data_IF_621560014657
#
_entry.id   IF_621560014657
#
_cell.length_a   1.000
_cell.length_b   1.000
_cell.length_c   1.000
_cell.angle_alpha   90.00
_cell.angle_beta   90.00
_cell.angle_gamma   90.00
#
_symmetry.space_group_name_H-M   'P 1'
#
loop_
_entity.id
_entity.type
_entity.pdbx_description
1 polymer ?
#
# COMPACT_ATOMS: atom_id res chain seq x y z
N UNK A 1 -16.18 -12.95 -0.31
CA UNK A 1 -15.39 -12.12 0.19
C UNK A 1 -14.29 -12.57 -0.10
N UNK A 2 -13.10 -11.85 -0.25
CA UNK A 2 -11.87 -11.51 -0.91
C UNK A 2 -11.10 -12.31 0.39
N UNK A 3 -10.63 -13.78 0.47
CA UNK A 3 -8.97 -13.46 1.20
C UNK A 3 -8.09 -12.92 1.09
N UNK A 4 -6.86 -12.51 1.92
CA UNK A 4 -6.19 -11.53 1.99
C UNK A 4 -5.04 -12.78 2.04
N UNK A 5 -4.31 -12.51 0.99
CA UNK A 5 -2.89 -13.43 0.80
C UNK A 5 -1.89 -12.38 1.31
N UNK A 6 -0.67 -12.62 2.73
CA UNK A 6 0.12 -11.81 3.21
C UNK A 6 1.27 -12.78 2.82
N UNK A 7 2.71 -12.04 1.52
CA UNK A 7 3.51 -13.04 1.85
C UNK A 7 4.85 -11.99 1.92
N UNK A 8 5.87 -12.37 2.41
CA UNK A 8 7.29 -11.94 2.00
C UNK A 8 7.79 -11.77 0.53
N UNK A 9 8.06 -10.78 0.14
CA UNK A 9 8.71 -10.56 -1.41
C UNK A 9 9.09 -12.01 -1.79
N UNK A 10 10.30 -12.24 -1.27
CA UNK A 10 11.12 -13.96 -1.46
C UNK A 10 10.17 -14.73 -1.49
N UNK A 11 8.75 -14.61 -0.92
CA UNK A 11 8.12 -15.75 -0.80
C UNK A 11 6.94 -16.09 -1.81
N UNK A 12 6.96 -15.09 -2.78
CA UNK A 12 5.39 -14.99 -3.86
C UNK A 12 6.59 -15.58 -5.50
N UNK A 13 5.68 -16.20 -5.97
CA UNK A 13 6.12 -17.01 -6.99
C UNK A 13 5.69 -15.83 -8.35
N UNK A 14 6.92 -16.45 -9.23
CA UNK A 14 6.31 -15.36 -10.47
C UNK A 14 5.28 -15.10 -10.85
N UNK A 15 4.03 -16.28 -11.05
CA UNK A 15 2.88 -15.98 -11.32
C UNK A 15 1.90 -14.84 -10.74
N UNK A 16 2.15 -15.02 -9.57
CA UNK A 16 1.84 -13.84 -8.34
C UNK A 16 2.31 -12.48 -8.94
N UNK A 17 3.88 -12.72 -8.45
CA UNK A 17 4.33 -10.93 -8.76
C UNK A 17 4.05 -10.39 -9.89
N UNK A 18 3.56 -11.26 -11.53
CA UNK A 18 3.05 -10.84 -12.39
C UNK A 18 2.00 -10.03 -12.46
N UNK A 19 0.83 -10.79 -11.33
CA UNK A 19 -0.52 -10.24 -11.45
C UNK A 19 -0.53 -9.08 -10.75
N UNK A 20 0.80 -9.01 -9.90
CA UNK A 20 1.07 -8.08 -9.03
C UNK A 20 1.43 -6.54 -9.44
N UNK A 21 2.76 -6.85 -10.58
CA UNK A 21 2.89 -6.10 -11.34
C UNK A 21 1.75 -5.34 -12.49
N UNK A 22 0.66 -6.40 -13.05
CA UNK A 22 -0.51 -5.34 -13.74
C UNK A 22 -1.07 -5.03 -13.00
N UNK A 23 -1.51 -4.98 -11.86
CA UNK A 23 -2.35 -4.53 -10.74
C UNK A 23 -1.48 -2.72 -10.99
N UNK A 24 -0.68 -2.68 -10.51
CA UNK A 24 0.34 -2.22 -10.07
C UNK A 24 0.50 -0.71 -11.34
N UNK A 25 0.81 -1.54 -12.58
CA UNK A 25 0.36 -0.68 -13.70
C UNK A 25 -0.58 -0.15 -14.09
N UNK A 26 -2.06 -0.58 -14.36
CA UNK A 26 -3.21 -0.58 -14.05
C UNK A 26 -3.30 0.94 -13.64
N UNK A 27 -3.26 0.84 -12.27
CA UNK A 27 -3.03 1.94 -11.31
C UNK A 27 -2.55 3.29 -11.61
N UNK A 28 -1.18 2.96 -10.97
CA UNK A 28 -0.64 3.76 -11.22
C UNK A 28 0.33 4.41 -12.17
N UNK A 29 -0.18 3.48 -13.06
CA UNK A 29 0.76 4.22 -14.92
C UNK A 29 -0.57 4.03 -15.46
N UNK A 30 -1.06 3.76 -15.82
CA UNK A 30 -2.71 3.84 -16.99
C UNK A 30 -3.59 4.55 -16.34
N UNK A 31 -4.42 4.59 -15.04
CA UNK A 31 -5.28 5.77 -14.52
C UNK A 31 -4.33 6.75 -13.94
N UNK A 32 -3.50 6.58 -13.13
CA UNK A 32 -2.94 7.95 -12.89
C UNK A 32 -1.63 8.77 -13.58
N UNK A 33 -1.48 8.00 -14.58
CA UNK A 33 -0.24 8.52 -15.31
C UNK A 33 0.89 9.07 -14.67
N UNK A 34 1.28 8.08 -13.55
CA UNK A 34 2.64 8.48 -13.24
C UNK A 34 3.25 7.59 -13.83
N UNK A 35 4.90 7.74 -14.31
CA UNK A 35 5.50 7.62 -15.10
C UNK A 35 7.21 6.73 -14.61
N UNK A 36 7.34 7.33 -13.03
CA UNK A 36 8.35 6.81 -12.44
C UNK A 36 8.04 5.76 -11.86
N UNK A 37 9.38 4.73 -12.03
CA UNK A 37 9.44 3.39 -12.34
C UNK A 37 8.72 3.31 -10.59
N UNK A 38 7.64 2.05 -11.01
CA UNK A 38 7.00 1.62 -9.85
C UNK A 38 7.37 0.47 -8.99
N UNK A 39 8.26 -0.33 -9.67
CA UNK A 39 9.04 -1.31 -8.88
C UNK A 39 10.66 -0.69 -8.70
N UNK A 40 10.56 -0.87 -7.69
CA UNK A 40 12.08 -0.65 -6.74
C UNK A 40 12.59 -1.25 -5.56
N UNK A 41 13.73 -1.07 -5.27
CA UNK A 41 14.89 -1.86 -4.48
C UNK A 41 14.00 -2.19 -2.88
N UNK A 42 13.29 -1.42 -2.53
CA UNK A 42 11.68 -1.29 -1.49
C UNK A 42 11.20 -2.72 -1.62
N UNK A 43 10.87 -2.81 -2.63
CA UNK A 43 10.32 -4.29 -2.96
C UNK A 43 10.86 -5.49 -2.62
N UNK A 44 12.13 -6.20 -2.83
CA UNK A 44 12.70 -7.26 -2.09
C UNK A 44 12.68 -7.44 -0.53
N UNK A 45 12.24 -6.05 0.25
CA UNK A 45 12.74 -6.00 1.28
C UNK A 45 11.43 -5.62 2.52
N UNK A 46 10.14 -5.96 1.56
CA UNK A 46 8.22 -5.63 1.59
C UNK A 46 7.91 -7.31 1.65
N UNK A 47 6.73 -7.00 2.70
CA UNK A 47 5.81 -7.88 2.82
C UNK A 47 4.57 -7.26 2.01
N UNK A 48 4.24 -8.27 1.13
CA UNK A 48 3.24 -8.01 0.17
C UNK A 48 1.82 -8.37 0.66
N UNK A 49 0.58 -7.87 0.78
CA UNK A 49 -0.88 -8.00 1.00
C UNK A 49 -2.08 -7.57 0.00
N UNK A 50 -2.66 -8.67 -0.56
CA UNK A 50 -3.08 -8.14 -1.58
C UNK A 50 -4.16 -9.24 -1.57
N UNK A 51 -5.68 -8.93 -2.57
CA UNK A 51 -7.08 -10.03 -2.56
C UNK A 51 -6.58 -10.09 -4.52
N UNK A 52 -7.62 -10.88 -4.61
CA UNK A 52 -7.51 -11.79 -5.93
C UNK A 52 -8.89 -12.03 -6.17
N UNK A 53 -9.32 -11.76 -7.71
CA UNK A 53 -10.54 -11.99 -8.00
C UNK A 53 -10.57 -12.64 -9.63
N UNK A 54 -10.59 -14.21 -9.96
CA UNK A 54 -10.91 -14.29 -11.26
C UNK A 54 -9.68 -14.38 -11.64
N UNK A 55 -8.10 -14.64 -11.36
CA UNK A 55 -6.98 -14.31 -11.69
C UNK A 55 -6.33 -12.81 -11.71
N UNK A 56 -6.76 -12.10 -11.34
CA UNK A 56 -6.40 -10.96 -11.16
C UNK A 56 -6.58 -10.31 -9.71
N UNK A 57 -5.61 -9.07 -9.49
CA UNK A 57 -4.84 -8.93 -8.27
C UNK A 57 -6.34 -7.75 -8.37
N UNK A 58 -7.13 -7.27 -7.16
CA UNK A 58 -8.31 -6.33 -7.30
C UNK A 58 -7.99 -5.29 -5.96
N UNK A 59 -6.86 -5.73 -5.06
CA UNK A 59 -6.42 -4.77 -4.05
C UNK A 59 -4.89 -5.37 -3.53
N UNK A 60 -4.52 -4.04 -3.09
CA UNK A 60 -2.74 -4.28 -2.81
C UNK A 60 -2.15 -3.28 -1.89
N UNK A 61 -1.15 -3.68 -1.52
CA UNK A 61 -0.52 -2.88 -0.51
C UNK A 61 0.86 -3.57 -0.30
N UNK A 62 1.87 -2.61 0.27
CA UNK A 62 3.61 -3.47 0.37
C UNK A 62 3.64 -2.70 1.84
N UNK A 63 3.76 -3.88 3.00
CA UNK A 63 4.43 -2.88 4.28
C UNK A 63 6.01 -3.25 4.00
N UNK A 64 6.33 -2.43 5.22
CA UNK A 64 7.93 -2.01 4.82
C UNK A 64 8.49 -1.90 5.99
N UNK A 65 9.47 -2.43 6.68
CA UNK A 65 9.98 -2.48 7.65
C UNK A 65 10.54 -0.92 8.36
N UNK A 66 10.96 -0.41 9.86
CA UNK A 66 10.87 0.67 10.10
C UNK A 66 12.71 0.35 9.61
N UNK A 67 12.51 2.17 9.04
CA UNK A 67 14.68 2.14 8.82
C UNK A 67 14.78 1.53 7.08
N UNK A 68 13.59 1.58 6.14
CA UNK A 68 14.11 1.49 5.31
C UNK A 68 13.48 2.69 4.32
N UNK A 69 12.15 2.96 4.51
CA UNK A 69 11.70 4.34 3.66
C UNK A 69 11.89 5.61 4.47
N UNK A 70 11.57 5.16 5.90
CA UNK A 70 11.47 6.45 6.78
C UNK A 70 11.97 5.52 8.28
N UNK A 71 12.20 6.81 9.25
CA UNK A 71 12.66 5.80 10.74
C UNK A 71 11.54 5.04 11.54
N UNK A 72 10.13 5.08 10.66
CA UNK A 72 9.28 4.26 10.92
C UNK A 72 8.45 3.30 9.97
N UNK A 73 8.12 1.66 10.63
CA UNK A 73 7.06 1.23 9.59
C UNK A 73 6.69 1.78 8.24
N UNK A 74 6.13 1.60 7.18
CA UNK A 74 5.07 2.06 6.21
C UNK A 74 4.42 1.00 5.73
N UNK A 75 3.64 2.01 5.22
CA UNK A 75 2.68 0.86 4.20
C UNK A 75 2.82 1.96 2.98
N UNK A 76 2.87 1.71 1.72
CA UNK A 76 2.98 1.93 0.37
C UNK A 76 2.61 1.46 -0.80
N UNK A 77 2.27 1.91 -1.66
CA UNK A 77 1.70 1.27 -3.48
C UNK A 77 -0.07 0.97 -2.90
N UNK A 78 -0.71 1.42 -2.22
CA UNK A 78 -1.75 0.96 -2.08
C UNK A 78 -2.99 1.41 -3.66
N UNK A 79 -3.22 0.38 -3.45
CA UNK A 79 -4.52 0.22 -5.13
C UNK A 79 -5.33 -0.10 -4.39
N UNK A 80 -6.32 -0.20 -4.97
CA UNK A 80 -7.91 -0.72 -5.74
C UNK A 80 -8.35 -1.00 -7.03
N UNK A 81 -8.64 -2.14 -7.85
CA UNK A 81 -8.74 -1.86 -9.03
C UNK A 81 -10.25 -1.18 -9.03
N UNK A 82 -10.77 -0.23 -10.87
CA UNK A 82 -11.61 0.67 -10.55
C UNK A 82 -12.72 0.23 -10.39
N UNK A 83 -12.80 -1.70 -11.18
CA UNK A 83 -14.13 -1.88 -10.57
C UNK A 83 -14.56 -2.76 -9.23
N UNK A 84 -13.73 -2.48 -8.53
CA UNK A 84 -13.77 -2.73 -6.93
C UNK A 84 -13.69 -1.74 -6.28
N UNK A 85 -13.26 -0.62 -6.27
CA UNK A 85 -13.65 0.63 -5.48
C UNK A 85 -15.47 0.73 -4.57
N UNK A 86 -15.14 1.46 -3.56
CA UNK A 86 -16.35 1.40 -2.43
C UNK A 86 -17.06 0.37 -2.45
N UNK A 87 -15.78 -0.54 -2.08
CA UNK A 87 -16.50 -2.05 -1.07
C UNK A 87 -15.90 -2.24 -0.48
N UNK A 88 -15.18 -0.89 0.55
CA UNK A 88 -14.22 -1.38 1.83
C UNK A 88 -13.25 -2.48 0.98
N UNK A 89 -12.46 -2.98 -0.05
CA UNK A 89 -11.48 -3.15 0.20
C UNK A 89 -10.08 -2.70 0.63
N UNK A 90 -10.11 -1.52 0.63
CA UNK A 90 -9.17 -0.66 0.70
C UNK A 90 -8.64 -0.58 2.56
N UNK A 91 -9.63 -0.55 2.97
CA UNK A 91 -10.35 -0.60 4.80
C UNK A 91 -10.02 -2.00 5.25
N UNK A 92 -10.09 -3.17 4.85
CA UNK A 92 -9.81 -4.42 4.80
C UNK A 92 -8.50 -4.36 5.03
N UNK A 93 -7.94 -4.24 3.96
CA UNK A 93 -6.41 -4.52 3.39
C UNK A 93 -5.75 -3.57 4.62
N UNK A 94 -6.09 -2.57 4.78
CA UNK A 94 -5.17 -1.48 5.77
C UNK A 94 -4.88 -1.91 7.00
N UNK A 95 -6.75 -2.52 7.58
CA UNK A 95 -6.87 -3.00 8.97
C UNK A 95 -5.88 -4.49 8.93
N UNK A 96 -5.57 -5.37 8.20
CA UNK A 96 -4.59 -6.23 8.13
C UNK A 96 -3.28 -5.73 7.92
N UNK A 97 -2.87 -4.82 6.90
CA UNK A 97 -1.49 -4.37 7.18
C UNK A 97 -1.16 -3.90 9.09
N UNK A 98 -2.14 -2.96 9.29
CA UNK A 98 -1.91 -2.25 10.59
C UNK A 98 -1.39 -3.56 11.55
N UNK A 99 -2.54 -4.64 11.82
CA UNK A 99 -2.42 -6.12 12.26
C UNK A 99 -1.15 -6.74 12.21
N UNK A 100 -0.88 -6.89 10.52
CA UNK A 100 0.68 -7.58 10.63
C UNK A 100 2.34 -7.00 11.24
N UNK A 101 2.04 -5.81 11.06
CA UNK A 101 2.84 -4.81 11.55
C UNK A 101 3.40 -5.20 12.62
N UNK A 102 2.21 -5.25 13.70
CA UNK A 102 2.52 -5.06 15.03
C UNK A 102 2.82 -6.63 15.36
N UNK A 103 2.24 -7.63 14.64
CA UNK A 103 2.48 -8.65 15.11
C UNK A 103 3.65 -9.44 14.86
N UNK A 104 4.15 -8.87 13.27
CA UNK A 104 5.12 -9.48 12.82
C UNK A 104 6.82 -8.84 13.43
N UNK A 105 6.53 -6.93 13.21
CA UNK A 105 7.74 -6.65 13.77
C UNK A 105 7.52 -5.83 14.92
N UNK A 106 6.06 -6.26 15.94
CA UNK A 106 6.16 -5.57 17.10
C UNK A 106 5.25 -4.02 16.89
N UNK A 107 4.38 -3.82 18.11
CA UNK A 107 3.93 -2.39 18.04
C UNK A 107 4.54 -1.19 17.76
N UNK A 108 4.18 -0.41 17.08
CA UNK A 108 5.02 0.68 16.63
C UNK A 108 4.38 1.17 15.88
N UNK A 109 4.68 2.74 16.01
CA UNK A 109 4.02 4.37 14.75
C UNK A 109 4.42 3.35 13.16
N UNK A 110 3.23 3.68 12.81
CA UNK A 110 3.28 3.51 11.23
C UNK A 110 3.10 4.91 10.65
N UNK A 111 4.26 5.34 9.27
CA UNK A 111 4.16 6.30 8.02
C UNK A 111 3.67 5.76 7.21
N UNK A 112 2.79 6.74 6.48
CA UNK A 112 2.09 6.57 5.26
C UNK A 112 2.87 8.52 4.73
N UNK A 113 3.22 8.15 3.07
CA UNK A 113 2.74 9.47 2.25
C UNK A 113 1.40 9.08 1.63
N UNK A 114 0.28 9.91 1.87
CA UNK A 114 -1.19 9.71 1.32
C UNK A 114 -1.22 11.01 0.06
N UNK A 115 -1.97 10.16 -0.66
CA UNK A 115 -2.37 11.44 -1.75
C UNK A 115 -3.54 12.16 -0.97
N UNK A 116 -3.26 13.40 -1.20
CA UNK A 116 -4.24 14.53 -0.32
C UNK A 116 -5.52 14.07 -0.07
N UNK A 117 -5.95 13.75 -1.20
CA UNK A 117 -7.50 13.81 -1.28
C UNK A 117 -8.27 12.08 -0.86
N UNK A 118 -7.29 11.60 0.22
CA UNK A 118 -7.77 10.61 0.72
C UNK A 118 -6.92 10.25 2.34
N UNK A 119 -6.70 11.45 2.83
CA UNK A 119 -6.31 12.08 3.71
C UNK A 119 -7.30 11.69 5.06
N UNK A 120 -8.36 12.24 4.76
CA UNK A 120 -9.92 11.94 5.79
C UNK A 120 -10.08 10.07 5.79
N UNK A 121 -9.91 9.38 4.67
CA UNK A 121 -9.51 8.16 4.75
C UNK A 121 -9.05 7.15 5.29
N UNK A 122 -7.63 7.99 5.60
CA UNK A 122 -6.28 7.61 6.47
C UNK A 122 -6.45 8.02 7.96
N UNK A 123 -6.88 9.54 7.95
CA UNK A 123 -7.29 9.74 9.56
C UNK A 123 -8.57 9.07 10.16
N UNK A 124 -9.45 8.63 9.48
CA UNK A 124 -10.64 7.74 10.08
C UNK A 124 -9.89 5.94 10.50
N UNK A 125 -8.80 5.56 10.19
CA UNK A 125 -8.15 4.55 10.15
C UNK A 125 -6.52 4.90 11.87
N UNK A 126 -6.85 6.27 11.99
CA UNK A 126 -5.94 6.93 13.29
C UNK A 126 -4.70 7.46 12.59
N UNK A 127 -4.87 8.27 11.23
CA UNK A 127 -3.89 8.42 11.14
C UNK A 127 -3.16 9.93 11.12
N UNK A 128 -2.65 10.78 11.58
CA UNK A 128 -2.89 12.04 11.85
C UNK A 128 -1.80 12.91 10.70
N UNK A 129 -2.15 13.91 10.20
CA UNK A 129 -0.86 14.50 9.20
C UNK A 129 0.18 15.50 9.53
N UNK A 130 1.25 15.21 9.53
CA UNK A 130 2.65 15.58 10.30
C UNK A 130 3.30 16.28 9.46
N UNK A 131 3.00 16.39 8.24
CA UNK A 131 3.13 17.84 7.33
C UNK A 131 2.71 18.63 6.70
N UNK A 132 2.72 19.39 5.76
CA UNK A 132 2.10 19.93 4.92
C UNK A 132 1.88 19.46 3.57
N UNK A 133 1.02 19.86 2.43
CA UNK A 133 0.95 19.21 1.07
C UNK A 133 2.21 19.30 0.66
N UNK A 134 3.00 18.56 0.02
CA UNK A 134 3.62 18.30 -1.20
C UNK A 134 3.41 17.37 -2.47
N UNK A 135 4.10 17.60 -3.64
CA UNK A 135 4.03 17.40 -5.12
C UNK A 135 4.83 15.87 -4.83
N UNK A 136 4.75 14.42 -5.03
CA UNK A 136 5.07 13.03 -5.36
C UNK A 136 4.59 12.69 -6.21
N UNK A 137 5.67 12.36 -7.41
CA UNK A 137 4.88 11.83 -8.79
C UNK A 137 4.22 12.89 -9.22
N UNK A 138 4.26 14.11 -9.05
CA UNK A 138 3.49 14.99 -9.59
C UNK A 138 2.03 15.10 -8.97
N UNK A 139 1.68 14.18 -7.87
CA UNK A 139 0.43 14.41 -7.46
C UNK A 139 0.96 15.00 -6.06
N UNK A 140 -0.33 15.52 -5.52
CA UNK A 140 -0.79 16.22 -4.21
C UNK A 140 -0.65 15.39 -2.71
N UNK A 141 0.11 14.88 -2.33
CA UNK A 141 0.50 14.25 -0.87
C UNK A 141 0.59 14.67 0.15
N UNK A 142 0.44 14.40 1.34
CA UNK A 142 0.40 14.87 2.93
C UNK A 142 1.36 13.30 3.94
N UNK A 143 2.61 13.56 4.53
CA UNK A 143 3.10 12.31 5.16
C UNK A 143 1.87 12.95 6.92
N UNK A 144 1.78 11.16 7.29
CA UNK A 144 0.98 10.47 8.01
C UNK A 144 1.47 9.93 8.43
N UNK A 145 0.89 10.40 9.87
CA UNK A 145 1.40 9.38 11.00
C UNK A 145 0.57 8.56 12.03
N UNK A 146 0.41 7.22 11.91
CA UNK A 146 -0.67 6.38 13.04
C UNK A 146 0.40 6.23 14.37
N UNK A 147 0.23 6.26 15.45
CA UNK A 147 0.87 6.04 16.76
C UNK A 147 0.09 4.96 17.52
#
# INVERSE_FOLDING_TARGET
MHPIVIKHFSEISAAEYHRIVQAREAVFFLEQHITEPDADEVDPQSVFLWMEEDGRVVAFLRTIPAGIVCAEASVGRVLVDAGYRRRGLCRRLMHEALRHIALTWGPQPVRISAQEYLAGFYASLGFEAVSGTYLEAGIPHVRMLRR
#
